data_IF_694912362763
#
_entry.id   IF_694912362763
#
_cell.length_a   1.000
_cell.length_b   1.000
_cell.length_c   1.000
_cell.angle_alpha   90.00
_cell.angle_beta   90.00
_cell.angle_gamma   90.00
#
_symmetry.space_group_name_H-M   'P 1'
#
loop_
_entity.id
_entity.type
_entity.pdbx_description
1 polymer ?
#
# COMPACT_ATOMS: atom_id res chain seq x y z
N UNK A 1 26.91 -5.52 4.62
CA UNK A 1 26.07 -6.24 5.78
C UNK A 1 26.93 -7.17 5.72
N UNK A 2 27.32 -7.65 6.43
CA UNK A 2 28.20 -8.55 7.02
C UNK A 2 28.56 -9.02 7.91
N UNK A 3 27.34 -9.61 8.94
CA UNK A 3 26.29 -9.36 10.18
C UNK A 3 27.03 -11.28 10.38
N UNK A 4 27.60 -11.29 12.11
CA UNK A 4 28.10 -12.75 12.54
C UNK A 4 26.75 -13.52 12.88
N UNK A 5 25.44 -12.78 13.04
CA UNK A 5 24.08 -13.85 13.62
C UNK A 5 22.78 -13.47 12.32
N UNK A 6 21.71 -14.01 12.40
CA UNK A 6 20.75 -13.95 11.61
C UNK A 6 19.74 -12.75 11.97
N UNK A 7 19.99 -12.83 13.62
CA UNK A 7 18.94 -11.87 14.37
C UNK A 7 19.82 -10.09 14.08
N UNK A 8 21.23 -10.60 14.29
CA UNK A 8 21.77 -9.12 14.08
C UNK A 8 21.48 -8.67 12.51
N UNK A 9 21.95 -9.28 11.75
CA UNK A 9 21.30 -8.84 10.15
C UNK A 9 19.87 -8.64 10.57
N UNK A 10 18.60 -9.26 10.59
CA UNK A 10 17.05 -8.93 10.52
C UNK A 10 16.94 -7.34 11.82
N UNK A 11 18.09 -7.10 12.46
CA UNK A 11 18.25 -6.31 13.77
C UNK A 11 18.33 -5.11 12.38
N UNK A 12 19.66 -4.68 11.60
CA UNK A 12 20.34 -4.41 10.61
C UNK A 12 19.39 -3.54 9.65
N UNK A 13 18.47 -4.52 9.21
CA UNK A 13 17.82 -4.58 8.12
C UNK A 13 16.57 -3.57 8.20
N UNK A 14 15.84 -3.87 9.95
CA UNK A 14 14.79 -3.14 10.59
C UNK A 14 15.16 -1.34 10.53
N UNK A 15 16.72 -1.40 10.71
CA UNK A 15 16.63 0.26 10.97
C UNK A 15 17.21 0.97 10.29
N UNK A 16 17.42 0.55 8.68
CA UNK A 16 16.88 1.03 7.89
C UNK A 16 15.70 2.12 7.11
N UNK A 17 15.06 1.66 8.15
CA UNK A 17 13.47 2.53 9.00
C UNK A 17 13.53 2.36 9.93
N UNK A 18 14.12 1.99 10.84
CA UNK A 18 13.47 2.32 12.43
C UNK A 18 15.09 3.16 13.08
N UNK A 19 15.43 3.90 12.19
CA UNK A 19 17.21 4.24 12.97
C UNK A 19 18.07 3.81 13.43
N UNK A 20 18.81 3.33 12.69
CA UNK A 20 19.90 2.51 13.05
C UNK A 20 20.81 3.31 14.17
N UNK A 21 21.01 4.02 14.32
CA UNK A 21 21.15 5.06 15.07
C UNK A 21 21.22 5.19 17.32
N UNK A 22 19.79 4.46 16.88
CA UNK A 22 19.49 4.24 18.43
C UNK A 22 20.50 3.03 19.08
N UNK A 23 20.30 2.58 20.24
CA UNK A 23 20.62 1.87 21.41
C UNK A 23 20.17 0.48 21.16
N UNK A 24 18.77 0.81 21.02
CA UNK A 24 18.01 -0.16 21.17
C UNK A 24 16.69 0.08 20.24
N UNK A 25 15.49 -0.91 20.10
CA UNK A 25 14.45 -0.25 19.21
C UNK A 25 12.92 -0.61 20.41
N UNK A 26 12.44 0.36 20.06
CA UNK A 26 11.57 0.74 21.10
C UNK A 26 9.71 0.20 20.43
N UNK A 27 10.20 -1.26 19.94
CA UNK A 27 9.08 -1.77 19.09
C UNK A 27 7.41 -1.56 19.29
N UNK A 28 7.11 -1.23 20.56
CA UNK A 28 5.40 -0.44 20.90
C UNK A 28 5.45 0.89 20.46
N UNK A 29 6.76 2.00 20.48
CA UNK A 29 6.04 3.23 20.15
C UNK A 29 6.77 3.59 18.73
N UNK A 30 7.50 2.63 18.00
CA UNK A 30 7.79 2.47 16.80
C UNK A 30 6.73 2.25 15.88
N UNK A 31 6.19 1.08 16.24
CA UNK A 31 5.00 0.30 15.70
C UNK A 31 3.99 -0.04 16.39
N UNK A 32 2.87 0.57 15.87
CA UNK A 32 1.49 0.82 16.46
C UNK A 32 0.29 -0.11 15.83
N UNK A 33 0.59 -1.46 16.45
CA UNK A 33 -0.73 -2.30 15.91
C UNK A 33 -2.00 -1.76 15.92
N UNK A 34 -2.85 -1.68 14.88
CA UNK A 34 -3.71 -1.19 14.29
C UNK A 34 -4.51 -2.23 13.30
N UNK A 35 -5.80 -1.94 12.86
CA UNK A 35 -6.62 -2.39 11.95
C UNK A 35 -6.07 -2.57 10.58
N UNK A 36 -4.97 -1.74 9.99
CA UNK A 36 -4.18 -1.94 8.97
C UNK A 36 -3.08 -2.90 9.09
N UNK A 37 -2.82 -3.73 8.69
CA UNK A 37 -1.48 -4.92 8.77
C UNK A 37 -0.36 -4.28 8.52
N UNK A 38 -0.83 -3.39 7.29
CA UNK A 38 1.23 -2.49 6.88
C UNK A 38 1.40 -1.76 7.74
N UNK A 39 0.53 -1.46 8.59
CA UNK A 39 0.92 -0.66 9.74
C UNK A 39 0.48 1.35 9.58
N UNK A 40 -0.15 1.50 10.44
CA UNK A 40 -0.95 2.91 10.52
C UNK A 40 0.41 4.09 10.83
N UNK A 41 1.61 3.85 11.12
CA UNK A 41 2.28 4.64 11.54
C UNK A 41 1.81 5.29 12.80
N UNK A 42 2.55 6.89 13.56
CA UNK A 42 2.48 7.50 14.49
C UNK A 42 1.93 8.11 14.49
N UNK A 43 0.99 9.23 15.52
CA UNK A 43 0.56 10.30 15.63
C UNK A 43 -1.31 10.24 15.34
N UNK A 44 -1.17 11.60 15.15
CA UNK A 44 -2.43 11.71 15.08
C UNK A 44 -3.16 11.14 13.64
N UNK A 45 -2.61 11.43 12.47
CA UNK A 45 -2.81 11.15 10.89
C UNK A 45 -3.11 9.63 11.31
N UNK A 46 -2.50 8.49 11.92
CA UNK A 46 -2.44 7.37 12.12
C UNK A 46 -3.77 6.71 12.41
N UNK A 47 -4.04 7.52 13.83
CA UNK A 47 -5.39 7.32 14.62
C UNK A 47 -6.63 7.64 13.50
N UNK A 48 -6.55 8.75 12.55
CA UNK A 48 -7.27 9.02 11.44
C UNK A 48 -7.33 8.14 10.48
N UNK A 49 -6.12 7.18 10.07
CA UNK A 49 -6.18 6.31 9.21
C UNK A 49 -6.60 4.67 10.00
N UNK A 50 -6.30 4.49 11.12
CA UNK A 50 -6.79 3.51 11.63
C UNK A 50 -8.45 3.68 11.60
N UNK A 51 -9.08 4.48 12.06
CA UNK A 51 -10.56 4.93 11.65
C UNK A 51 -10.78 4.43 10.36
N UNK A 52 -10.28 4.97 9.72
CA UNK A 52 -11.24 4.99 8.15
C UNK A 52 -10.44 3.09 7.81
N UNK A 53 -9.47 2.82 8.49
CA UNK A 53 -9.71 1.15 8.05
C UNK A 53 -9.88 0.44 8.96
N UNK A 54 -11.05 0.89 9.94
CA UNK A 54 -12.04 0.16 11.22
C UNK A 54 -13.37 0.62 10.57
N UNK A 55 -13.74 1.58 9.67
CA UNK A 55 -14.77 1.47 8.77
C UNK A 55 -15.64 0.92 7.31
N UNK A 56 -14.40 1.76 6.78
CA UNK A 56 -14.74 1.35 5.38
C UNK A 56 -13.47 0.99 4.49
N UNK A 57 -12.39 0.71 4.99
CA UNK A 57 -11.24 0.66 4.25
C UNK A 57 -10.50 -0.65 4.73
N UNK A 58 -10.85 -1.76 3.60
CA UNK A 58 -10.35 -3.36 3.88
C UNK A 58 -9.20 -2.91 3.62
N UNK A 59 -8.19 -3.69 4.24
CA UNK A 59 -6.80 -4.33 4.05
C UNK A 59 -6.77 -5.67 4.36
N UNK A 60 -7.21 -6.95 3.75
CA UNK A 60 -7.04 -7.74 4.37
C UNK A 60 -6.39 -8.82 3.95
N UNK A 61 -4.92 -8.75 4.17
CA UNK A 61 -4.00 -9.33 4.11
C UNK A 61 -3.01 -9.49 5.50
N UNK A 62 -2.82 -10.86 5.71
CA UNK A 62 -2.20 -11.38 6.79
C UNK A 62 -1.34 -12.12 6.34
N UNK A 63 0.53 -12.70 7.11
CA UNK A 63 0.79 -13.64 6.83
C UNK A 63 1.03 -14.94 6.81
N UNK A 64 1.75 -15.96 5.94
CA UNK A 64 1.52 -17.23 6.62
C UNK A 64 2.47 -18.24 6.65
N UNK A 65 3.89 -17.83 6.63
CA UNK A 65 5.19 -18.49 6.58
C UNK A 65 5.01 -19.81 4.96
N UNK A 66 4.45 -19.87 4.53
CA UNK A 66 4.31 -20.31 3.32
C UNK A 66 4.10 -19.77 1.82
N UNK A 67 3.63 -18.80 1.88
CA UNK A 67 3.73 -17.95 0.52
C UNK A 67 4.63 -17.27 0.57
N UNK A 68 5.19 -16.67 1.48
CA UNK A 68 5.92 -15.54 2.28
C UNK A 68 6.78 -16.04 3.38
N UNK A 69 8.09 -14.72 3.12
CA UNK A 69 9.35 -15.09 4.57
C UNK A 69 8.71 -15.04 5.56
N UNK A 70 7.37 -14.62 6.55
CA UNK A 70 6.92 -13.95 7.56
C UNK A 70 6.22 -14.78 8.16
N UNK A 71 6.40 -14.39 9.62
CA UNK A 71 6.34 -15.34 10.90
C UNK A 71 4.42 -15.28 10.47
N UNK A 72 3.45 -16.45 11.02
CA UNK A 72 1.91 -16.48 11.16
C UNK A 72 1.42 -15.36 11.61
N UNK A 73 0.68 -14.24 10.93
CA UNK A 73 0.58 -13.27 11.53
C UNK A 73 -1.20 -13.25 10.56
N UNK A 74 -2.55 -13.89 11.23
CA UNK A 74 -3.83 -14.22 10.55
C UNK A 74 -4.20 -12.82 10.78
N UNK A 75 -4.78 -12.48 9.13
CA UNK A 75 -5.82 -11.47 9.12
C UNK A 75 -7.40 -12.12 9.24
N UNK A 76 -8.15 -11.77 9.45
CA UNK A 76 -9.66 -11.96 9.36
C UNK A 76 -10.71 -11.05 9.80
N UNK A 77 -11.66 -11.21 9.21
CA UNK A 77 -12.84 -10.17 9.67
C UNK A 77 -13.04 -10.22 10.85
N UNK A 78 -13.52 -11.19 11.54
CA UNK A 78 -13.16 -11.17 13.40
C UNK A 78 -12.80 -10.84 13.74
N UNK A 79 -11.25 -10.57 13.93
CA UNK A 79 -10.19 -10.07 14.47
C UNK A 79 -10.27 -8.04 14.49
N UNK A 80 -10.15 -8.09 13.05
CA UNK A 80 -10.26 -6.45 12.68
C UNK A 80 -11.56 -5.94 13.61
N UNK A 81 -13.19 -6.73 13.48
CA UNK A 81 -14.14 -6.54 14.18
C UNK A 81 -14.17 -5.91 15.45
N UNK A 82 -13.42 -7.24 16.13
CA UNK A 82 -13.14 -7.07 17.76
C UNK A 82 -12.57 -5.96 17.99
N UNK A 83 -11.41 -5.70 17.19
CA UNK A 83 -10.49 -4.68 17.39
C UNK A 83 -10.99 -3.17 17.06
N UNK A 84 -12.21 -2.84 16.22
CA UNK A 84 -12.45 -1.49 16.01
C UNK A 84 -13.81 -1.62 16.75
N UNK A 85 -14.28 -2.62 17.81
CA UNK A 85 -15.48 -2.86 18.51
C UNK A 85 -14.66 -1.94 20.08
N UNK A 86 -13.25 -2.58 20.09
CA UNK A 86 -12.89 -2.25 21.45
C UNK A 86 -12.08 -0.96 21.26
N UNK A 87 -11.59 -0.54 20.41
CA UNK A 87 -10.87 0.57 20.12
C UNK A 87 -12.23 1.97 20.04
N UNK A 88 -12.96 1.81 19.05
CA UNK A 88 -13.69 2.78 18.54
C UNK A 88 -15.39 2.50 18.46
N UNK A 89 -15.78 1.73 19.39
CA UNK A 89 -17.19 1.24 19.64
C UNK A 89 -17.73 0.89 18.32
N UNK A 90 -16.98 0.37 16.89
CA UNK A 90 -17.41 0.18 16.15
C UNK A 90 -17.33 -0.92 14.69
N UNK A 91 -18.39 -1.50 14.66
CA UNK A 91 -18.63 -2.51 13.79
C UNK A 91 -17.85 -2.38 12.09
N UNK A 92 -17.17 -2.97 11.84
CA UNK A 92 -16.84 -2.43 10.22
C UNK A 92 -17.66 -2.72 9.52
N UNK A 93 -17.95 -1.83 8.24
CA UNK A 93 -18.95 -1.84 7.29
C UNK A 93 -17.79 -2.69 5.91
N UNK A 94 -17.31 -3.73 5.57
CA UNK A 94 -16.22 -4.62 4.80
C UNK A 94 -17.15 -4.42 3.50
N UNK A 95 -18.40 -4.71 3.16
CA UNK A 95 -18.54 -4.40 1.29
C UNK A 95 -19.24 -2.89 1.12
N UNK A 96 -18.64 -2.03 2.32
CA UNK A 96 -19.39 -0.72 1.93
C UNK A 96 -18.67 0.21 1.00
N UNK A 97 -17.36 -0.10 0.86
CA UNK A 97 -16.58 0.86 -0.12
C UNK A 97 -16.61 0.25 -2.00
N UNK A 98 -17.10 -1.09 -2.02
CA UNK A 98 -17.30 -1.95 -2.83
C UNK A 98 -19.00 -1.34 -3.32
N UNK A 99 -19.98 -1.03 -3.01
CA UNK A 99 -21.10 -0.50 -2.84
C UNK A 99 -21.20 0.77 -3.47
N UNK A 100 -20.24 1.37 -2.84
CA UNK A 100 -20.15 3.31 -2.89
C UNK A 100 -19.39 3.76 -4.65
N UNK A 101 -17.96 3.02 -4.50
CA UNK A 101 -17.06 2.74 -5.35
C UNK A 101 -16.87 1.82 -6.54
N UNK A 102 -18.07 1.21 -6.78
CA UNK A 102 -18.68 0.32 -7.77
C UNK A 102 -17.42 -1.04 -7.59
N UNK A 103 -16.74 -1.23 -6.68
CA UNK A 103 -15.77 -2.32 -6.57
C UNK A 103 -14.72 -2.22 -7.94
N UNK A 104 -14.95 -3.44 -8.67
CA UNK A 104 -14.75 -3.99 -10.05
C UNK A 104 -15.47 -3.56 -11.21
N UNK A 105 -16.38 -3.12 -10.77
CA UNK A 105 -17.44 -2.47 -11.69
C UNK A 105 -17.53 -1.52 -12.45
N UNK A 106 -16.21 -1.05 -12.63
CA UNK A 106 -15.92 0.62 -12.99
C UNK A 106 -16.06 0.98 -14.19
N UNK A 107 -16.50 -0.05 -15.46
CA UNK A 107 -16.39 0.07 -16.85
C UNK A 107 -16.78 0.97 -17.22
N UNK A 108 -18.01 1.98 -16.39
CA UNK A 108 -19.07 2.83 -17.16
C UNK A 108 -18.28 4.10 -16.70
N UNK A 109 -16.51 4.26 -15.76
CA UNK A 109 -16.35 5.66 -15.52
C UNK A 109 -15.42 5.67 -17.07
N UNK A 110 -14.79 7.41 -17.15
CA UNK A 110 -14.49 7.59 -18.24
C UNK A 110 -13.06 7.96 -17.46
N UNK A 111 -11.73 8.43 -18.30
CA UNK A 111 -11.13 8.95 -18.10
C UNK A 111 -10.10 8.95 -16.98
N UNK A 112 -9.44 8.00 -16.59
CA UNK A 112 -8.73 7.36 -15.39
C UNK A 112 -7.43 6.52 -16.14
N UNK A 113 -6.18 7.03 -15.44
CA UNK A 113 -5.02 6.19 -15.63
C UNK A 113 -4.59 5.72 -14.38
N UNK A 114 -4.74 4.36 -14.21
CA UNK A 114 -3.99 3.87 -13.10
C UNK A 114 -2.51 2.80 -13.56
N UNK A 115 -2.02 3.85 -12.49
CA UNK A 115 -0.51 3.82 -12.67
C UNK A 115 -0.06 2.79 -11.34
N UNK A 116 0.78 2.13 -11.89
CA UNK A 116 1.32 0.39 -11.18
C UNK A 116 2.77 0.31 -11.19
N UNK A 117 3.62 0.33 -9.83
CA UNK A 117 4.98 0.30 -9.86
C UNK A 117 5.10 -1.71 -9.69
N UNK A 118 5.68 -2.28 -10.55
CA UNK A 118 5.75 -3.71 -11.03
C UNK A 118 6.96 -4.35 -9.34
N UNK A 119 7.58 -2.86 -8.49
CA UNK A 119 8.18 -3.35 -6.81
C UNK A 119 7.08 -3.05 -6.13
N UNK A 120 6.42 -2.82 -6.26
CA UNK A 120 4.98 -2.18 -5.60
C UNK A 120 3.89 -3.56 -5.05
N UNK A 121 4.23 -3.47 -3.41
CA UNK A 121 3.32 -4.82 -3.05
C UNK A 121 1.54 -4.70 -3.39
N UNK A 122 1.69 -3.52 -3.49
CA UNK A 122 0.07 -2.40 -3.26
C UNK A 122 -0.46 -2.98 -4.75
N UNK A 123 0.47 -3.19 -6.11
CA UNK A 123 0.06 -3.57 -7.32
C UNK A 123 -0.95 -4.63 -7.58
N UNK A 124 -0.90 -5.33 -6.80
CA UNK A 124 -1.76 -6.65 -6.75
C UNK A 124 -2.84 -6.62 -6.40
N UNK A 125 -3.40 -5.15 -5.90
CA UNK A 125 -4.77 -4.73 -5.34
C UNK A 125 -5.62 -3.48 -6.01
N UNK A 126 -4.52 -3.05 -6.99
CA UNK A 126 -5.05 -2.18 -8.41
C UNK A 126 -5.20 -2.89 -9.56
N UNK A 127 -5.73 -1.89 -10.58
CA UNK A 127 -6.01 -2.38 -12.32
C UNK A 127 -5.04 -2.23 -12.57
N UNK A 128 -4.92 -3.23 -13.53
CA UNK A 128 -3.45 -3.83 -13.69
C UNK A 128 -3.52 -3.98 -15.27
N UNK A 129 -4.88 -3.51 -16.35
CA UNK A 129 -5.21 -3.95 -17.24
C UNK A 129 -6.20 -2.78 -17.87
N UNK A 130 -5.99 -2.53 -19.33
CA UNK A 130 -7.04 -1.70 -19.62
C UNK A 130 -8.42 -2.43 -19.60
N UNK A 131 -9.35 -0.90 -18.98
CA UNK A 131 -10.86 -1.85 -19.40
C UNK A 131 -11.72 -0.93 -20.29
N UNK A 132 -10.85 -0.15 -20.94
CA UNK A 132 -11.98 0.72 -22.01
C UNK A 132 -10.50 1.45 -22.80
N UNK A 133 -11.08 2.18 -23.74
CA UNK A 133 -10.64 3.26 -24.51
C UNK A 133 -9.99 4.40 -23.24
N UNK A 134 -10.39 4.77 -22.16
CA UNK A 134 -10.34 5.79 -21.41
C UNK A 134 -10.15 5.63 -19.67
N UNK A 135 -10.14 4.17 -19.74
CA UNK A 135 -10.06 4.02 -18.39
C UNK A 135 -8.36 2.68 -18.50
N UNK A 136 -7.17 3.18 -18.59
CA UNK A 136 -5.82 3.17 -19.15
C UNK A 136 -4.96 2.28 -17.82
N UNK A 137 -4.36 0.95 -18.23
CA UNK A 137 -3.50 0.59 -16.82
C UNK A 137 -1.92 1.45 -17.55
N UNK A 138 -1.09 1.59 -16.70
CA UNK A 138 0.18 2.29 -16.65
C UNK A 138 1.10 1.59 -16.20
N UNK A 139 1.82 0.03 -16.02
CA UNK A 139 2.86 -0.25 -15.73
C UNK A 139 4.35 0.66 -15.46
N UNK A 140 4.50 0.95 -14.57
CA UNK A 140 5.86 1.53 -14.31
C UNK A 140 7.09 0.60 -13.86
N UNK A 141 7.91 -0.31 -14.97
CA UNK A 141 8.46 -1.06 -14.77
C UNK A 141 9.73 -0.51 -13.53
N UNK A 142 10.42 -1.33 -12.94
CA UNK A 142 11.40 -0.81 -12.22
C UNK A 142 11.00 0.22 -11.15
N UNK A 143 9.53 0.53 -11.27
CA UNK A 143 9.06 1.70 -10.12
C UNK A 143 8.46 0.59 -9.10
N UNK A 144 8.46 1.27 -7.64
CA UNK A 144 7.80 0.89 -6.21
C UNK A 144 6.78 1.76 -6.02
N UNK A 145 6.32 2.49 -5.30
CA UNK A 145 5.05 2.55 -5.12
C UNK A 145 4.77 4.44 -5.68
N UNK A 146 4.47 4.61 -6.37
CA UNK A 146 3.49 5.87 -6.95
C UNK A 146 4.73 6.34 -7.97
N UNK A 147 6.09 5.81 -8.15
CA UNK A 147 7.11 6.85 -8.45
C UNK A 147 7.06 7.67 -9.99
N UNK A 148 5.84 7.42 -10.88
CA UNK A 148 5.68 8.27 -11.66
C UNK A 148 5.67 9.46 -10.94
N UNK A 149 4.74 9.98 -10.44
CA UNK A 149 4.00 10.85 -9.50
C UNK A 149 5.32 12.14 -8.97
N UNK A 150 6.72 11.27 -8.62
CA UNK A 150 7.68 11.78 -7.92
C UNK A 150 8.37 12.69 -8.62
N UNK A 151 9.23 13.81 -8.13
CA UNK A 151 10.11 14.73 -9.14
C UNK A 151 10.60 13.79 -9.81
N UNK A 152 11.07 14.41 -11.39
CA UNK A 152 12.10 13.66 -11.73
C UNK A 152 13.49 13.69 -11.37
N UNK A 153 14.31 12.46 -12.02
CA UNK A 153 15.64 12.73 -11.19
C UNK A 153 16.28 11.92 -11.82
N UNK A 154 18.00 11.98 -12.02
CA UNK A 154 19.03 11.63 -13.02
C UNK A 154 18.81 10.09 -12.82
N UNK A 155 18.49 9.57 -11.50
CA UNK A 155 18.70 8.02 -11.68
C UNK A 155 17.35 7.64 -11.77
N UNK A 156 16.40 8.08 -12.51
CA UNK A 156 15.08 7.64 -12.25
C UNK A 156 15.10 6.17 -13.72
N UNK A 157 15.07 5.30 -13.42
CA UNK A 157 14.53 4.01 -14.34
C UNK A 157 13.92 4.20 -15.46
N UNK A 158 14.46 3.74 -16.91
CA UNK A 158 13.70 4.22 -17.60
C UNK A 158 12.17 3.94 -18.08
N UNK A 159 11.76 3.04 -17.49
CA UNK A 159 10.34 2.43 -17.19
C UNK A 159 9.45 3.85 -16.54
N UNK A 160 9.77 4.53 -15.38
CA UNK A 160 9.11 5.61 -15.16
C UNK A 160 9.05 6.86 -16.11
N UNK A 161 10.46 7.29 -16.73
CA UNK A 161 10.50 8.11 -17.86
C UNK A 161 9.33 7.83 -18.82
N UNK A 162 9.21 6.51 -19.62
CA UNK A 162 8.18 6.22 -20.34
C UNK A 162 6.82 6.29 -19.81
N UNK A 163 6.71 5.88 -18.66
CA UNK A 163 5.58 6.12 -17.96
C UNK A 163 4.68 7.53 -17.91
N UNK A 164 5.35 8.27 -17.86
CA UNK A 164 5.14 9.98 -17.63
C UNK A 164 5.08 10.38 -19.00
N UNK A 165 5.77 10.16 -19.58
CA UNK A 165 5.51 10.42 -21.24
C UNK A 165 4.54 9.70 -21.68
N UNK A 166 3.93 8.58 -21.62
CA UNK A 166 2.56 8.41 -22.14
C UNK A 166 1.08 8.80 -21.11
N UNK A 167 1.81 9.15 -19.70
CA UNK A 167 0.81 9.73 -19.04
C UNK A 167 0.09 10.73 -19.43
N UNK A 168 1.53 11.88 -19.59
CA UNK A 168 1.24 13.19 -20.54
C UNK A 168 0.09 12.89 -21.63
N UNK A 169 0.67 12.57 -22.64
CA UNK A 169 0.39 11.97 -23.71
C UNK A 169 -1.06 12.30 -23.87
N UNK A 170 -1.76 10.72 -22.75
CA UNK A 170 -3.04 11.08 -22.49
C UNK A 170 -3.68 12.05 -21.61
N UNK A 171 -3.14 12.54 -20.94
CA UNK A 171 -3.94 14.04 -20.32
C UNK A 171 -4.34 14.98 -21.67
N UNK A 172 -2.88 14.98 -22.13
CA UNK A 172 -3.01 16.27 -22.96
C UNK A 172 -3.85 15.72 -24.25
N UNK A 173 -4.65 14.63 -24.56
CA UNK A 173 -5.75 14.04 -25.56
C UNK A 173 -6.85 14.29 -24.68
N UNK A 174 -6.91 14.60 -23.32
CA UNK A 174 -8.50 14.84 -22.59
C UNK A 174 -8.77 16.18 -22.33
N UNK A 175 -7.32 17.23 -22.68
CA UNK A 175 -7.71 18.74 -22.24
C UNK A 175 -7.89 19.29 -23.89
N UNK A 176 -7.81 18.61 -25.01
CA UNK A 176 -8.18 18.76 -26.11
C UNK A 176 -9.73 18.97 -26.39
#
# INVERSE_FOLDING_TARGET
MNSTSLLEGLANAAGVFYNNSLQCYDIYSEFIECSDPSGCGTGPDAIAWDYQACTELLSPRGSNSVTDMFPILPWNPELRAAYCQKKYGITPRDNWTAVQFWGQNIKSASNIIFSNGNLDPWMGGGVNEDLSESLLSVTVIGGAHHLDLRSSNQLDPPGVVLAREKEKAILRQWLS
#
